data_IF_268029771971
#
_entry.id   IF_268029771971
#
_cell.length_a   1.000
_cell.length_b   1.000
_cell.length_c   1.000
_cell.angle_alpha   90.00
_cell.angle_beta   90.00
_cell.angle_gamma   90.00
#
_symmetry.space_group_name_H-M   'P 1'
#
loop_
_entity.id
_entity.type
_entity.pdbx_description
1 polymer ?
#
# COMPACT_ATOMS: atom_id res chain seq x y z
N UNK A 1 -28.77 50.12 -32.70
CA UNK A 1 -28.93 49.13 -31.71
C UNK A 1 -29.52 47.96 -31.90
N UNK A 2 -28.26 47.10 -31.66
CA UNK A 2 -28.68 46.00 -31.91
C UNK A 2 -28.84 45.09 -30.61
N UNK A 3 -29.29 43.78 -29.85
CA UNK A 3 -29.09 43.47 -28.67
C UNK A 3 -27.95 41.92 -29.13
N UNK A 4 -26.86 41.83 -28.39
CA UNK A 4 -26.69 40.74 -28.35
C UNK A 4 -27.57 39.58 -27.95
N UNK A 5 -28.05 38.20 -28.23
CA UNK A 5 -28.69 37.21 -28.56
C UNK A 5 -27.26 36.17 -27.92
N UNK A 6 -27.71 35.92 -26.64
CA UNK A 6 -27.68 35.21 -25.85
C UNK A 6 -27.73 33.82 -26.05
N UNK A 7 -26.78 32.93 -26.55
CA UNK A 7 -26.83 31.83 -27.18
C UNK A 7 -27.09 30.79 -25.98
N UNK A 8 -27.93 30.24 -25.35
CA UNK A 8 -28.25 29.01 -24.45
C UNK A 8 -27.11 27.90 -24.33
N UNK A 9 -26.52 27.72 -23.38
CA UNK A 9 -25.69 26.02 -23.09
C UNK A 9 -26.00 24.92 -23.96
N UNK A 10 -25.57 24.11 -24.77
CA UNK A 10 -25.73 23.30 -25.68
C UNK A 10 -24.62 22.58 -24.82
N UNK A 11 -24.70 21.33 -24.05
CA UNK A 11 -24.04 20.39 -23.94
C UNK A 11 -22.61 20.08 -23.28
N UNK A 12 -22.08 19.27 -22.74
CA UNK A 12 -21.01 19.18 -21.72
C UNK A 12 -20.07 18.32 -22.83
N UNK A 13 -20.15 18.04 -24.18
CA UNK A 13 -19.76 17.30 -25.11
C UNK A 13 -18.77 17.87 -26.30
N UNK A 14 -18.49 19.00 -25.61
CA UNK A 14 -17.35 19.71 -26.57
C UNK A 14 -16.01 20.19 -26.39
N UNK A 15 -15.18 19.37 -25.96
CA UNK A 15 -13.75 19.41 -24.76
C UNK A 15 -12.69 18.56 -25.97
N UNK A 16 -12.37 20.16 -26.89
CA UNK A 16 -10.71 19.96 -27.49
C UNK A 16 -10.27 19.99 -26.65
N UNK A 17 -9.14 19.26 -27.07
CA UNK A 17 -7.72 19.27 -26.41
C UNK A 17 -6.42 19.79 -27.56
N UNK A 18 -5.63 20.45 -26.99
CA UNK A 18 -4.50 21.47 -27.17
C UNK A 18 -3.59 20.40 -27.09
N UNK A 19 -2.60 19.74 -28.15
CA UNK A 19 -1.28 19.39 -28.09
C UNK A 19 -0.39 20.30 -29.13
N UNK A 20 0.73 20.72 -28.70
CA UNK A 20 2.08 21.18 -29.53
C UNK A 20 1.36 21.81 -30.66
N UNK A 21 -0.25 22.49 -30.40
CA UNK A 21 -0.59 23.69 -30.83
C UNK A 21 -1.54 23.26 -32.14
N UNK A 22 -1.58 21.86 -32.16
CA UNK A 22 -2.53 21.01 -32.82
C UNK A 22 -3.86 20.59 -31.92
N UNK A 23 -5.03 21.08 -32.33
CA UNK A 23 -6.12 20.59 -31.84
C UNK A 23 -6.58 19.34 -32.05
N UNK A 24 -7.11 18.47 -31.29
CA UNK A 24 -7.72 16.68 -31.21
C UNK A 24 -8.79 17.17 -30.74
N UNK A 25 -10.12 16.55 -30.70
CA UNK A 25 -11.76 15.56 -30.31
C UNK A 25 -11.26 14.34 -30.47
N UNK A 26 -11.95 13.88 -29.05
CA UNK A 26 -12.02 12.94 -28.54
C UNK A 26 -12.86 12.11 -29.43
N UNK A 27 -14.14 12.99 -30.03
CA UNK A 27 -15.23 12.21 -30.46
C UNK A 27 -15.10 11.92 -32.36
N UNK A 28 -13.77 12.67 -32.79
CA UNK A 28 -13.45 12.24 -34.59
C UNK A 28 -12.60 11.05 -34.62
N UNK A 29 -12.27 10.49 -35.47
CA UNK A 29 -11.99 9.11 -35.44
C UNK A 29 -10.38 9.02 -35.12
N UNK A 30 -9.65 10.43 -35.67
CA UNK A 30 -8.34 10.36 -35.44
C UNK A 30 -7.90 10.88 -33.97
N UNK A 31 -9.17 11.70 -33.01
CA UNK A 31 -8.37 11.78 -31.93
C UNK A 31 -8.42 10.59 -31.21
N UNK A 32 -9.75 9.56 -31.43
CA UNK A 32 -9.58 8.62 -31.19
C UNK A 32 -8.52 7.41 -30.92
N UNK A 33 -7.96 7.71 -31.92
CA UNK A 33 -6.82 6.65 -32.28
C UNK A 33 -5.29 7.20 -31.54
N UNK A 34 -5.37 8.54 -31.41
CA UNK A 34 -4.49 9.45 -30.64
C UNK A 34 -4.51 8.74 -29.12
N UNK A 35 -5.78 9.23 -28.56
CA UNK A 35 -5.73 8.73 -27.12
C UNK A 35 -6.31 7.39 -26.91
N UNK A 36 -6.25 6.44 -27.99
CA UNK A 36 -6.22 5.19 -27.68
C UNK A 36 -4.47 4.41 -27.57
N UNK A 37 -3.91 5.14 -28.75
CA UNK A 37 -2.28 4.73 -28.27
C UNK A 37 -1.64 5.64 -27.05
N UNK A 38 -2.11 6.48 -26.72
CA UNK A 38 -1.49 7.03 -25.51
C UNK A 38 -2.15 6.08 -24.13
N UNK A 39 -3.13 5.83 -24.09
CA UNK A 39 -3.71 4.53 -23.26
C UNK A 39 -2.93 3.47 -23.59
N UNK A 40 -2.48 2.85 -24.67
CA UNK A 40 -1.79 1.96 -24.59
C UNK A 40 -0.81 1.98 -24.03
N UNK A 41 0.18 2.83 -24.41
CA UNK A 41 1.53 3.37 -23.57
C UNK A 41 1.14 3.21 -21.82
N UNK A 42 -0.31 4.05 -21.14
CA UNK A 42 -0.29 3.93 -19.82
C UNK A 42 -0.43 2.32 -20.06
N UNK A 43 -1.14 1.52 -20.12
CA UNK A 43 -0.97 0.04 -20.10
C UNK A 43 0.15 -0.98 -20.06
N UNK A 44 1.55 -0.36 -20.98
CA UNK A 44 2.71 -0.71 -20.74
C UNK A 44 3.44 -0.16 -19.65
N UNK A 45 2.99 -0.49 -18.29
CA UNK A 45 3.43 -0.12 -16.96
C UNK A 45 4.82 -0.37 -16.73
N UNK A 46 5.61 0.22 -17.74
CA UNK A 46 7.36 -0.07 -17.77
C UNK A 46 7.66 0.25 -16.32
N UNK A 47 7.14 1.03 -15.60
CA UNK A 47 7.78 1.51 -14.31
C UNK A 47 7.34 0.22 -13.14
N UNK A 48 6.41 0.23 -13.77
CA UNK A 48 6.22 -1.18 -12.35
C UNK A 48 6.55 -2.29 -13.22
N UNK A 49 7.10 -2.70 -13.91
CA UNK A 49 7.83 -4.21 -14.45
C UNK A 49 9.04 -3.51 -14.30
N UNK A 50 9.73 -2.75 -14.52
CA UNK A 50 11.23 -2.42 -13.75
C UNK A 50 11.53 -2.37 -12.37
N UNK A 51 10.29 -2.03 -11.44
CA UNK A 51 10.22 -1.84 -10.53
C UNK A 51 10.46 -3.67 -9.70
N UNK A 52 9.35 -4.01 -10.28
CA UNK A 52 9.58 -5.87 -9.89
C UNK A 52 10.78 -6.42 -10.23
N UNK A 53 11.25 -6.37 -11.47
CA UNK A 53 12.41 -6.63 -11.63
C UNK A 53 13.72 -6.23 -10.87
N UNK A 54 13.91 -4.65 -10.55
CA UNK A 54 14.81 -4.24 -9.41
C UNK A 54 14.60 -4.77 -7.79
N UNK A 55 13.25 -5.30 -7.96
CA UNK A 55 13.09 -5.73 -6.09
C UNK A 55 13.59 -7.01 -6.61
N UNK A 56 13.33 -7.77 -7.57
CA UNK A 56 13.57 -9.05 -7.65
C UNK A 56 15.06 -9.46 -7.47
N UNK A 57 16.02 -8.64 -8.17
CA UNK A 57 17.65 -8.61 -7.94
C UNK A 57 18.03 -7.96 -6.60
N UNK A 58 17.13 -7.41 -5.89
CA UNK A 58 17.55 -6.79 -4.51
C UNK A 58 17.30 -7.87 -3.33
N UNK A 59 15.84 -8.99 -3.96
CA UNK A 59 15.67 -9.80 -2.71
C UNK A 59 16.81 -11.20 -2.89
N UNK A 60 17.15 -11.28 -4.43
CA UNK A 60 18.28 -12.31 -4.66
C UNK A 60 19.44 -11.89 -3.85
N UNK A 61 19.78 -10.72 -3.92
CA UNK A 61 21.04 -10.03 -2.83
C UNK A 61 20.85 -9.83 -1.49
N UNK A 62 19.55 -10.46 -0.94
CA UNK A 62 19.21 -10.14 0.82
C UNK A 62 18.89 -8.92 0.59
N UNK A 63 19.11 -7.72 0.00
CA UNK A 63 18.68 -6.45 0.37
C UNK A 63 17.95 -6.32 0.97
N UNK A 64 16.81 -6.65 0.41
CA UNK A 64 15.12 -6.58 1.02
C UNK A 64 14.94 -7.01 2.23
N UNK A 65 14.67 -6.21 3.33
CA UNK A 65 14.30 -6.28 4.55
C UNK A 65 13.17 -6.25 4.61
N UNK A 66 12.62 -6.75 5.15
CA UNK A 66 11.02 -6.08 5.54
C UNK A 66 11.26 -5.06 6.53
N UNK A 67 9.93 -4.69 6.93
CA UNK A 67 9.68 -3.58 8.02
C UNK A 67 10.52 -4.49 9.33
N UNK A 68 11.13 -3.56 10.12
CA UNK A 68 12.10 -3.82 11.10
C UNK A 68 10.77 -4.33 11.66
N UNK A 69 10.88 -5.12 13.19
CA UNK A 69 10.39 -4.99 14.05
C UNK A 69 10.24 -3.87 14.92
N UNK A 70 8.80 -3.66 15.83
CA UNK A 70 9.45 -2.47 16.84
C UNK A 70 10.28 -3.18 18.07
N UNK A 71 10.38 -4.31 18.53
CA UNK A 71 11.05 -4.37 19.37
C UNK A 71 12.49 -4.97 19.20
N UNK A 72 13.33 -4.36 19.59
CA UNK A 72 15.04 -5.09 19.88
C UNK A 72 15.25 -6.71 19.88
N UNK A 73 16.21 -7.84 19.51
CA UNK A 73 15.92 -8.82 19.63
C UNK A 73 16.59 -8.99 20.97
N UNK A 74 17.32 -8.59 21.44
CA UNK A 74 16.87 -8.54 23.68
C UNK A 74 15.52 -8.20 23.75
N UNK A 75 15.18 -7.20 24.00
CA UNK A 75 13.21 -6.67 24.16
C UNK A 75 13.02 -7.85 23.87
N UNK A 76 12.94 -8.87 22.62
CA UNK A 76 11.90 -9.95 22.27
C UNK A 76 12.60 -11.04 23.23
N UNK A 77 13.20 -11.25 23.02
CA UNK A 77 13.94 -12.36 24.30
C UNK A 77 13.18 -12.53 25.62
N UNK A 78 13.55 -10.91 26.52
CA UNK A 78 13.26 -10.75 27.33
C UNK A 78 11.31 -10.77 27.62
N UNK A 79 10.74 -10.23 26.11
CA UNK A 79 9.17 -10.42 26.24
C UNK A 79 9.05 -12.01 26.55
N UNK A 80 9.76 -12.80 25.35
CA UNK A 80 9.42 -14.24 25.87
C UNK A 80 9.80 -15.15 26.87
N UNK A 81 10.95 -14.63 27.68
CA UNK A 81 11.05 -15.12 29.34
C UNK A 81 10.22 -14.69 30.28
N UNK A 82 9.32 -13.17 29.82
CA UNK A 82 8.43 -12.86 30.74
C UNK A 82 7.42 -13.75 30.88
N UNK A 83 6.70 -13.68 29.41
CA UNK A 83 5.58 -14.31 29.38
C UNK A 83 5.38 -16.00 29.60
N UNK A 84 6.93 -16.59 29.65
CA UNK A 84 7.31 -18.02 30.23
C UNK A 84 6.99 -18.08 31.76
N UNK A 85 7.35 -17.07 32.19
CA UNK A 85 7.04 -17.40 33.68
C UNK A 85 5.53 -17.03 34.13
N UNK A 86 4.62 -16.90 33.14
CA UNK A 86 3.41 -16.55 33.50
C UNK A 86 2.53 -15.94 34.40
N UNK A 87 3.13 -15.26 35.13
CA UNK A 87 2.97 -13.78 35.90
C UNK A 87 2.40 -13.03 35.12
N UNK A 88 2.48 -12.66 33.95
CA UNK A 88 1.87 -11.66 33.19
C UNK A 88 0.83 -11.68 32.08
N UNK A 89 -0.20 -11.25 32.30
CA UNK A 89 -1.11 -11.07 31.14
C UNK A 89 -0.46 -10.42 29.91
N UNK A 90 -1.29 -10.52 29.09
CA UNK A 90 -0.66 -10.24 27.63
C UNK A 90 -1.17 -8.91 27.65
N UNK A 91 -1.92 -8.22 28.15
CA UNK A 91 -2.16 -7.08 28.40
C UNK A 91 -1.07 -6.23 29.13
N UNK A 92 -0.81 -6.53 30.08
CA UNK A 92 0.43 -6.19 31.12
C UNK A 92 1.62 -5.96 30.15
N UNK A 93 2.36 -7.47 29.47
CA UNK A 93 3.23 -7.17 28.51
C UNK A 93 3.17 -6.16 27.73
N UNK A 94 2.11 -5.95 26.65
CA UNK A 94 1.94 -4.67 25.81
C UNK A 94 2.24 -3.65 26.60
N UNK A 95 1.56 -3.35 27.82
CA UNK A 95 2.00 -1.83 28.19
C UNK A 95 3.39 -1.99 28.61
N UNK A 96 3.86 -3.19 29.27
CA UNK A 96 5.29 -2.95 30.30
C UNK A 96 6.23 -2.95 28.55
N UNK A 97 6.64 -3.25 27.64
CA UNK A 97 7.15 -3.12 26.32
C UNK A 97 6.51 -2.24 25.72
N UNK A 98 5.64 -1.35 25.62
CA UNK A 98 4.76 -0.15 24.87
C UNK A 98 4.68 -0.41 23.40
N UNK A 99 3.96 -1.61 23.43
CA UNK A 99 3.49 -2.23 22.03
C UNK A 99 2.28 -2.73 22.03
N UNK A 100 1.75 -2.49 21.24
CA UNK A 100 0.17 -3.57 20.81
C UNK A 100 0.00 -4.94 21.44
N UNK A 101 -1.07 -5.34 21.48
CA UNK A 101 -1.02 -6.77 21.80
C UNK A 101 -0.45 -7.79 20.57
N UNK A 102 -1.34 -7.34 19.57
CA UNK A 102 -0.39 -7.41 17.94
C UNK A 102 0.74 -7.71 18.06
N UNK A 103 1.49 -7.00 18.63
CA UNK A 103 3.10 -7.26 18.32
C UNK A 103 3.58 -8.36 19.32
N UNK A 104 3.02 -8.64 20.81
CA UNK A 104 3.20 -9.49 21.38
C UNK A 104 2.91 -11.05 20.72
N UNK A 105 1.96 -10.88 20.59
CA UNK A 105 1.48 -12.31 19.58
C UNK A 105 2.69 -12.68 18.54
N UNK A 106 3.17 -11.64 17.47
CA UNK A 106 4.07 -11.92 16.37
C UNK A 106 5.35 -11.90 16.86
N UNK A 107 5.72 -11.57 18.23
CA UNK A 107 7.03 -11.86 19.18
C UNK A 107 7.23 -13.29 19.01
N UNK A 108 5.87 -13.96 19.78
CA UNK A 108 5.56 -15.27 20.69
C UNK A 108 5.67 -16.69 19.46
N UNK A 109 5.00 -15.82 18.31
CA UNK A 109 4.99 -17.01 16.87
C UNK A 109 6.45 -17.00 16.47
N UNK A 110 7.21 -15.69 16.76
CA UNK A 110 8.47 -15.65 15.82
C UNK A 110 9.30 -16.86 16.91
N UNK A 111 9.36 -16.92 18.25
CA UNK A 111 9.82 -17.24 18.75
C UNK A 111 9.45 -18.73 19.67
N UNK A 112 9.26 -19.72 18.78
CA UNK A 112 8.03 -20.70 19.57
C UNK A 112 8.84 -21.71 20.49
N UNK A 113 8.86 -21.02 21.86
CA UNK A 113 9.33 -22.19 22.92
C UNK A 113 8.65 -22.22 23.59
N UNK A 114 7.41 -23.37 23.38
CA UNK A 114 5.91 -23.51 23.48
C UNK A 114 6.01 -24.25 25.54
N UNK A 115 5.05 -24.02 26.09
CA UNK A 115 3.73 -23.95 26.04
C UNK A 115 2.74 -23.53 25.60
N UNK A 116 1.21 -23.39 24.63
CA UNK A 116 0.18 -22.64 24.10
C UNK A 116 -0.37 -22.36 25.46
N UNK A 117 -1.10 -21.11 25.57
CA UNK A 117 -1.45 -21.02 26.97
C UNK A 117 -3.54 -21.22 26.55
N UNK A 118 -3.72 -21.97 27.78
CA UNK A 118 -5.20 -22.34 27.70
C UNK A 118 -6.51 -21.12 27.27
N UNK A 119 -7.31 -21.33 26.32
CA UNK A 119 -8.16 -20.57 25.79
C UNK A 119 -8.84 -19.77 26.80
N UNK A 120 -8.87 -18.72 26.69
CA UNK A 120 -9.47 -17.61 27.44
C UNK A 120 -11.00 -17.74 27.19
N UNK A 121 -11.65 -18.24 28.48
CA UNK A 121 -13.27 -18.54 28.89
C UNK A 121 -13.30 -16.54 29.08
N UNK A 122 -14.33 -16.72 28.32
CA UNK A 122 -14.84 -15.12 28.75
C UNK A 122 -15.75 -15.03 29.71
N UNK A 123 -15.13 -13.78 30.33
CA UNK A 123 -16.47 -13.10 31.26
C UNK A 123 -17.36 -12.30 30.19
#
# INVERSE_FOLDING_TARGET
>A
MVRPSVSSPSHITDRTYSLGGTLYDPADPMGKMFFNILATFDEFEVVRMRTLEGMAVARAKGKLKGKQPKLSAHQQMHQVRQHQSGEHAIADLAELFSVSGPTIYRVLERHPSAPAPPPSVGQ
#
